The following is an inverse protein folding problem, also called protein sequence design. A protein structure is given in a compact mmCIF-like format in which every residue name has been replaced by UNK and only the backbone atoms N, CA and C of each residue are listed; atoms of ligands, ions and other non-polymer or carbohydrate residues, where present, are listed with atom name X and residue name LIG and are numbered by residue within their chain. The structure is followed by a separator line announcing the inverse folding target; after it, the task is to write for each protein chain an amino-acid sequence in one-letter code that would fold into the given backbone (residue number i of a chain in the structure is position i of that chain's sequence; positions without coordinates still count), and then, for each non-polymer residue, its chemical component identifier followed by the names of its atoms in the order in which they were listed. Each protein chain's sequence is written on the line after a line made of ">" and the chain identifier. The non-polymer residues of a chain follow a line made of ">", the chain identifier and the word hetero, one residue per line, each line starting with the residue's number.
data_IF_850783075216
#
_entry.id   IF_850783075216
#
_cell.length_a   1.000
_cell.length_b   1.000
_cell.length_c   1.000
_cell.angle_alpha   90.00
_cell.angle_beta   90.00
_cell.angle_gamma   90.00
#
_symmetry.space_group_name_H-M   'P 1'
#
loop_
_entity.id
_entity.type
_entity.pdbx_description
1 polymer ?
#
# COMPACT_ATOMS: atom_id res chain seq x y z
N UNK A 1 -19.99 -4.22 -13.03
CA UNK A 1 -18.88 -2.51 -13.22
C UNK A 1 -17.72 -3.03 -12.27
N UNK A 2 -17.79 -2.82 -10.99
CA UNK A 2 -16.57 -2.93 -9.77
C UNK A 2 -16.13 -4.64 -10.04
N UNK A 3 -16.74 -5.29 -10.14
CA UNK A 3 -15.99 -6.52 -10.15
C UNK A 3 -15.55 -6.84 -11.83
N UNK A 4 -15.69 -6.50 -12.37
CA UNK A 4 -15.59 -6.29 -14.12
C UNK A 4 -13.82 -5.49 -13.74
N UNK A 5 -14.15 -4.26 -13.49
CA UNK A 5 -12.70 -3.28 -13.21
C UNK A 5 -12.17 -4.52 -12.59
N UNK A 6 -12.14 -5.28 -11.26
CA UNK A 6 -11.07 -5.83 -10.30
C UNK A 6 -10.35 -6.68 -11.00
N UNK A 7 -11.02 -7.32 -12.09
CA UNK A 7 -11.13 -8.73 -12.79
C UNK A 7 -10.21 -8.12 -14.02
N UNK A 8 -10.56 -6.80 -14.28
CA UNK A 8 -9.31 -6.45 -15.92
C UNK A 8 -8.04 -6.31 -15.02
N UNK A 9 -8.32 -5.12 -14.04
CA UNK A 9 -6.81 -5.35 -13.65
C UNK A 9 -6.11 -5.94 -13.11
N UNK A 10 -6.96 -7.29 -12.62
CA UNK A 10 -5.84 -8.05 -12.52
C UNK A 10 -5.26 -9.41 -13.94
N UNK A 11 -6.49 -9.37 -14.75
CA UNK A 11 -5.65 -9.70 -15.77
C UNK A 11 -4.72 -8.65 -16.78
N UNK A 12 -4.85 -7.76 -16.76
CA UNK A 12 -3.65 -6.66 -17.27
C UNK A 12 -2.31 -6.88 -16.61
N UNK A 13 -2.01 -7.32 -14.78
CA UNK A 13 -1.33 -7.29 -14.47
C UNK A 13 -0.73 -8.49 -14.69
N UNK A 14 -1.05 -9.79 -14.69
CA UNK A 14 -1.27 -10.62 -15.14
C UNK A 14 -0.41 -11.25 -16.45
N UNK A 15 -0.97 -10.38 -17.32
CA UNK A 15 -0.23 -10.30 -18.54
C UNK A 15 1.05 -9.59 -18.93
N UNK A 16 0.82 -8.48 -17.72
CA UNK A 16 2.40 -7.53 -17.94
C UNK A 16 3.48 -8.36 -17.29
N UNK A 17 3.13 -8.74 -16.06
CA UNK A 17 3.69 -9.23 -14.90
C UNK A 17 4.34 -10.81 -15.33
N UNK A 18 3.28 -11.11 -15.99
CA UNK A 18 3.21 -13.19 -15.48
C UNK A 18 2.77 -13.78 -14.07
N UNK A 19 2.10 -12.88 -13.74
CA UNK A 19 2.17 -13.36 -12.02
C UNK A 19 0.79 -12.82 -11.60
N UNK A 20 -0.30 -13.83 -11.58
CA UNK A 20 -1.96 -13.49 -11.37
C UNK A 20 -1.75 -12.70 -9.93
N UNK A 21 -2.10 -11.37 -9.87
CA UNK A 21 -2.09 -11.00 -8.50
C UNK A 21 -3.02 -12.00 -7.40
N UNK A 22 -2.83 -11.59 -6.16
CA UNK A 22 -3.36 -12.00 -5.28
C UNK A 22 -3.83 -11.00 -3.86
N UNK A 23 -3.78 -10.26 -3.87
CA UNK A 23 -3.65 -9.00 -3.27
C UNK A 23 -4.48 -7.84 -3.82
N UNK A 24 -5.36 -7.16 -3.11
CA UNK A 24 -6.18 -5.73 -3.60
C UNK A 24 -6.32 -4.83 -2.68
N UNK A 25 -5.86 -3.35 -2.64
CA UNK A 25 -6.34 -2.46 -2.27
C UNK A 25 -7.09 -1.55 -2.69
N UNK A 26 -8.32 -1.51 -2.30
CA UNK A 26 -9.47 -0.38 -2.73
C UNK A 26 -8.97 1.07 -2.47
N UNK A 27 -9.15 1.57 -4.32
CA UNK A 27 -9.08 3.03 -4.40
C UNK A 27 -9.64 3.47 -3.19
N UNK A 28 -9.26 4.93 -2.82
CA UNK A 28 -9.04 5.63 -1.52
C UNK A 28 -9.74 5.03 -0.13
N UNK A 29 -9.11 3.83 0.22
CA UNK A 29 -10.18 2.97 0.95
C UNK A 29 -11.37 2.44 1.17
N UNK A 30 -12.04 3.23 -0.14
CA UNK A 30 -13.55 3.12 -0.15
C UNK A 30 -14.08 1.78 0.01
N UNK A 31 -15.39 1.35 1.02
CA UNK A 31 -16.00 0.47 0.75
C UNK A 31 -17.30 0.61 0.43
N UNK A 32 -17.59 -0.51 -0.59
CA UNK A 32 -19.02 -0.67 -1.23
C UNK A 32 -19.54 -2.06 -1.07
N UNK A 33 -20.83 -1.78 -1.62
CA UNK A 33 -21.87 -3.20 -0.75
C UNK A 33 -21.51 -4.25 -2.54
N UNK A 34 -21.24 -5.30 -1.62
CA UNK A 34 -20.54 -6.39 -2.99
C UNK A 34 -18.96 -6.19 -3.17
N UNK A 35 -18.38 -5.80 -2.31
CA UNK A 35 -16.74 -6.07 -2.77
C UNK A 35 -16.64 -6.76 -2.29
N UNK A 36 -16.73 -7.50 -0.64
CA UNK A 36 -16.60 -9.02 -0.40
C UNK A 36 -16.61 -10.06 -1.45
N UNK A 37 -17.66 -10.08 -1.82
CA UNK A 37 -18.18 -11.01 -3.05
C UNK A 37 -17.36 -11.04 -4.34
N UNK A 38 -17.04 -9.75 -4.69
CA UNK A 38 -15.90 -9.99 -5.99
C UNK A 38 -14.76 -9.98 -5.28
N UNK A 39 -14.13 -9.85 -4.35
CA UNK A 39 -12.94 -10.70 -4.03
C UNK A 39 -12.84 -12.06 -3.70
N UNK A 40 -13.77 -12.09 -3.30
CA UNK A 40 -13.85 -13.63 -3.28
C UNK A 40 -14.27 -14.86 -4.36
N UNK A 41 -14.87 -14.51 -5.31
CA UNK A 41 -14.69 -14.63 -6.91
C UNK A 41 -13.61 -15.05 -7.80
N UNK A 42 -12.47 -13.40 -7.41
CA UNK A 42 -11.17 -13.20 -7.93
C UNK A 42 -10.24 -13.70 -7.41
N UNK A 43 -10.78 -14.35 -6.00
CA UNK A 43 -9.25 -15.08 -5.30
C UNK A 43 -8.73 -13.92 -4.64
N UNK A 44 -9.19 -12.74 -4.47
CA UNK A 44 -8.32 -11.43 -3.95
C UNK A 44 -8.52 -11.41 -2.33
N UNK A 45 -7.16 -10.78 -1.87
CA UNK A 45 -7.49 -10.16 -0.51
C UNK A 45 -7.49 -8.82 -0.42
N UNK A 46 -8.22 -8.30 -0.07
CA UNK A 46 -7.81 -6.92 0.33
C UNK A 46 -7.37 -6.74 1.55
N UNK A 47 -5.90 -5.76 1.18
CA UNK A 47 -5.13 -5.21 2.65
C UNK A 47 -5.40 -3.96 2.23
N UNK A 48 -5.00 -3.67 3.81
CA UNK A 48 -5.55 -1.80 3.82
C UNK A 48 -4.14 -1.72 4.24
N UNK A 49 -3.92 -0.45 4.92
CA UNK A 49 -2.82 0.11 5.53
C UNK A 49 -3.04 0.52 7.14
N UNK A 50 -2.28 0.39 8.38
CA UNK A 50 -2.11 0.61 9.58
C UNK A 50 -2.34 2.19 9.98
N UNK A 51 -1.34 2.99 8.85
CA UNK A 51 -1.07 4.21 8.75
C UNK A 51 -1.06 4.90 7.63
N UNK A 52 -1.53 5.89 7.11
CA UNK A 52 -1.29 6.49 5.73
C UNK A 52 -0.52 7.98 6.20
N UNK A 53 0.88 8.14 5.66
CA UNK A 53 1.88 9.00 5.30
C UNK A 53 0.50 10.31 4.84
N UNK A 54 0.04 10.86 4.86
CA UNK A 54 -0.40 11.83 4.11
C UNK A 54 0.55 12.49 3.10
N UNK A 55 1.29 11.72 2.70
CA UNK A 55 2.26 12.67 1.91
C UNK A 55 1.87 13.38 0.70
N UNK A 56 1.07 13.68 0.03
CA UNK A 56 0.09 14.46 -1.10
C UNK A 56 -0.38 15.94 0.04
N UNK A 57 -0.06 15.80 1.10
CA UNK A 57 -0.43 17.11 1.99
C UNK A 57 1.02 18.10 2.95
N UNK A 58 1.65 16.52 3.49
CA UNK A 58 2.42 17.19 4.23
C UNK A 58 3.58 17.33 3.83
N UNK A 59 4.87 17.85 4.94
CA UNK A 59 6.55 17.58 4.77
C UNK A 59 6.91 16.35 5.14
N UNK A 60 7.69 15.94 4.57
CA UNK A 60 8.97 14.99 5.44
C UNK A 60 9.13 14.74 6.68
N UNK A 61 9.30 15.77 7.21
CA UNK A 61 9.24 16.13 8.70
C UNK A 61 8.15 15.47 9.73
N UNK A 62 7.15 16.02 8.83
CA UNK A 62 5.38 15.44 9.58
C UNK A 62 5.60 13.73 8.98
N UNK A 63 5.69 13.62 7.80
CA UNK A 63 5.49 12.41 7.46
C UNK A 63 6.30 11.17 8.08
N UNK A 64 6.94 11.44 8.31
CA UNK A 64 8.36 11.07 9.18
C UNK A 64 7.88 10.54 10.31
N UNK A 65 7.66 11.82 11.81
CA UNK A 65 6.95 11.69 12.78
C UNK A 65 5.79 10.56 12.70
N UNK A 66 4.73 10.91 11.85
CA UNK A 66 3.68 10.75 12.05
C UNK A 66 3.56 8.83 11.43
N UNK A 67 4.55 8.20 10.68
CA UNK A 67 4.58 7.16 10.86
C UNK A 67 5.36 6.54 11.51
N UNK A 68 6.37 7.14 12.58
CA UNK A 68 7.03 6.58 13.54
C UNK A 68 6.38 6.27 14.43
N UNK A 69 5.24 7.52 15.10
CA UNK A 69 4.43 7.28 16.04
C UNK A 69 3.44 6.02 15.74
N UNK A 70 2.78 5.39 14.28
CA UNK A 70 1.87 4.82 13.93
C UNK A 70 2.91 3.28 14.03
N UNK A 71 4.51 3.11 14.02
CA UNK A 71 5.02 2.09 14.17
C UNK A 71 5.01 0.85 15.03
N UNK A 72 4.46 -0.32 14.81
CA UNK A 72 4.00 -1.68 15.38
C UNK A 72 4.42 -2.49 14.63
N UNK A 73 4.37 -3.68 15.54
CA UNK A 73 4.68 -5.05 14.66
C UNK A 73 3.90 -5.62 13.85
N UNK A 74 3.85 -5.73 12.25
CA UNK A 74 2.74 -6.15 11.15
C UNK A 74 2.10 -4.16 10.87
N UNK A 75 3.06 -3.35 11.02
CA UNK A 75 2.27 -2.37 10.48
C UNK A 75 2.92 -2.49 8.88
N UNK A 76 1.66 -1.93 8.09
CA UNK A 76 1.65 -1.64 6.74
C UNK A 76 1.13 -0.15 6.59
N UNK A 77 2.14 0.37 5.92
CA UNK A 77 2.16 1.84 5.74
C UNK A 77 2.10 2.42 3.99
N UNK A 78 0.88 3.23 3.73
CA UNK A 78 0.43 4.02 2.90
C UNK A 78 1.48 4.79 2.74
N UNK A 79 2.41 5.36 1.30
CA UNK A 79 2.29 6.34 0.70
C UNK A 79 2.26 6.34 -0.88
N UNK A 80 2.52 7.40 -1.65
CA UNK A 80 2.02 7.39 -2.93
C UNK A 80 3.42 8.14 -4.05
N UNK A 81 3.51 6.98 -4.82
CA UNK A 81 4.35 7.59 -5.99
C UNK A 81 3.95 8.50 -7.05
N UNK A 82 2.62 8.67 -7.19
CA UNK A 82 2.15 9.36 -7.99
C UNK A 82 0.90 10.39 -7.47
N UNK A 83 0.48 11.14 -8.16
CA UNK A 83 -0.80 11.94 -8.19
C UNK A 83 -2.13 11.79 -9.30
N UNK A 84 -3.09 11.96 -9.21
CA UNK A 84 -4.15 11.69 -9.98
C UNK A 84 -3.73 11.11 -11.64
N UNK A 85 -3.81 11.98 -12.58
CA UNK A 85 -3.32 12.21 -13.56
C UNK A 85 -2.12 12.68 -14.06
N UNK A 86 -1.60 13.31 -12.85
CA UNK A 86 -0.18 14.03 -13.34
C UNK A 86 1.09 12.93 -13.81
N UNK A 87 1.70 13.22 -14.99
CA UNK A 87 2.63 12.47 -15.48
C UNK A 87 4.08 12.57 -14.77
N UNK A 88 4.13 13.58 -14.29
CA UNK A 88 5.65 13.87 -13.39
C UNK A 88 5.01 14.69 -11.71
N UNK A 89 4.28 13.92 -11.53
CA UNK A 89 4.20 14.21 -9.65
C UNK A 89 4.98 14.52 -8.85
N UNK A 90 5.20 16.16 -8.02
CA UNK A 90 6.28 15.93 -7.40
C UNK A 90 5.85 14.95 -6.27
N UNK A 91 6.87 14.17 -5.63
CA UNK A 91 7.22 13.11 -4.87
C UNK A 91 8.28 12.97 -3.88
N UNK A 92 9.45 14.48 -3.79
CA UNK A 92 9.94 14.53 -2.90
C UNK A 92 9.82 14.82 -2.07
N UNK A 93 8.93 15.15 -0.92
CA UNK A 93 8.45 14.85 0.39
C UNK A 93 8.99 13.35 0.64
N UNK A 94 7.92 12.82 -0.38
CA UNK A 94 7.63 11.16 -0.37
C UNK A 94 8.90 10.53 0.39
N UNK A 95 9.59 10.87 -1.20
CA UNK A 95 11.20 10.29 -1.19
C UNK A 95 11.91 10.95 0.47
N UNK A 96 11.84 12.20 0.69
CA UNK A 96 12.42 12.20 2.03
C UNK A 96 12.43 11.92 3.18
N UNK A 97 10.97 12.05 3.15
CA UNK A 97 10.32 11.03 4.43
C UNK A 97 10.96 9.21 4.19
N UNK A 98 10.78 8.68 2.96
CA UNK A 98 11.24 7.44 3.42
C UNK A 98 12.64 7.68 3.47
N UNK A 99 13.36 7.83 2.81
CA UNK A 99 14.87 7.83 3.66
C UNK A 99 15.25 8.27 4.61
N UNK A 100 14.09 8.81 5.36
CA UNK A 100 14.55 9.45 7.20
C UNK A 100 14.20 8.15 7.68
N UNK A 101 12.68 7.91 7.44
CA UNK A 101 11.82 6.14 8.06
C UNK A 101 13.08 5.09 8.11
N UNK A 102 13.08 4.54 7.30
CA UNK A 102 13.80 3.41 7.06
C UNK A 102 15.03 2.92 7.83
N UNK A 103 16.00 3.69 7.82
CA UNK A 103 17.06 3.91 8.55
C UNK A 103 16.72 4.15 10.41
N UNK A 104 15.97 4.74 10.86
CA UNK A 104 14.89 5.20 12.45
C UNK A 104 14.23 3.89 12.53
N UNK A 105 13.72 2.75 11.51
CA UNK A 105 12.72 1.68 12.14
C UNK A 105 13.69 0.63 12.43
N UNK A 106 14.94 0.41 11.19
CA UNK A 106 15.85 -0.49 10.97
C UNK A 106 16.75 -0.27 12.78
N UNK A 107 16.94 1.00 13.22
CA UNK A 107 17.38 1.38 14.49
C UNK A 107 16.43 0.65 15.97
N UNK A 108 15.14 1.01 15.30
CA UNK A 108 14.15 0.57 16.77
C UNK A 108 14.15 -1.11 16.45
N UNK A 109 14.52 -1.81 15.77
CA UNK A 109 14.93 -3.24 15.46
C UNK A 109 13.72 -3.76 14.62
N UNK A 110 12.99 -2.64 13.74
CA UNK A 110 11.76 -3.14 13.06
C UNK A 110 12.89 -4.10 11.66
N UNK A 111 12.08 -5.15 11.18
CA UNK A 111 12.74 -5.69 10.11
C UNK A 111 11.18 -5.43 9.20
N UNK A 112 12.02 -5.20 7.71
CA UNK A 112 10.90 -4.74 6.39
C UNK A 112 10.55 -6.27 5.67
N UNK A 113 9.40 -6.16 5.61
CA UNK A 113 8.71 -7.46 4.89
C UNK A 113 8.11 -7.23 3.54
N UNK A 114 7.43 -8.24 2.51
CA UNK A 114 6.37 -7.79 1.88
C UNK A 114 5.06 -8.16 2.84
N UNK A 115 3.56 -7.63 2.15
CA UNK A 115 2.86 -7.65 2.83
C UNK A 115 2.50 -9.09 2.58
N UNK A 116 2.75 -10.07 1.72
CA UNK A 116 2.84 -11.42 1.38
C UNK A 116 3.41 -12.49 2.82
N UNK A 117 4.58 -11.43 3.28
CA UNK A 117 5.34 -12.77 4.31
C UNK A 117 4.73 -11.79 5.34
N UNK A 118 4.50 -10.97 5.75
CA UNK A 118 3.24 -10.31 6.78
C UNK A 118 2.11 -10.76 7.22
N UNK A 119 1.25 -11.35 6.37
CA UNK A 119 -0.16 -12.11 6.13
C UNK A 119 0.09 -13.36 6.11
N UNK A 120 1.16 -14.17 5.94
CA UNK A 120 1.31 -15.48 5.47
C UNK A 120 2.36 -15.95 6.02
N UNK A 121 3.00 -15.74 7.63
CA UNK A 121 4.50 -15.96 8.26
C UNK A 121 4.81 -17.70 7.78
N UNK A 122 5.70 -17.90 7.24
CA UNK A 122 6.08 -19.25 7.04
C UNK A 122 6.56 -19.17 8.55
N UNK A 123 5.76 -20.73 8.96
CA UNK A 123 6.91 -21.22 10.62
C UNK A 123 7.63 -21.68 9.75
#
# INVERSE_FOLDING_TARGET
>A
FMEEEMARAQAAIEDAAGVRPALFRVPYGARWFGLRRAQQRLGLMGVMWTAIGRDWKLKAGAITSRLLGAAANGAIFCLHDGRELEPRPDIRETLEAVRRLIPELRARGYHFETVSQILCPMN
#
